data_IF_361201273052
#
_entry.id   IF_361201273052
#
_cell.length_a   1.000
_cell.length_b   1.000
_cell.length_c   1.000
_cell.angle_alpha   90.00
_cell.angle_beta   90.00
_cell.angle_gamma   90.00
#
_symmetry.space_group_name_H-M   'P 1'
#
loop_
_entity.id
_entity.type
_entity.pdbx_description
1 polymer ?
#
# COMPACT_ATOMS: atom_id res chain seq x y z
N UNK A 1 22.04 -5.26 7.08
CA UNK A 1 22.07 -4.77 5.32
C UNK A 1 20.86 -4.31 4.78
N UNK A 2 20.53 -3.80 4.05
CA UNK A 2 19.66 -2.92 3.69
C UNK A 2 19.04 -3.49 2.17
N UNK A 3 17.65 -3.59 2.19
CA UNK A 3 17.15 -4.15 0.86
C UNK A 3 17.79 -3.14 -0.07
N UNK A 4 17.88 -3.53 -0.94
CA UNK A 4 18.50 -2.94 -2.28
C UNK A 4 17.23 -1.87 -3.13
N UNK A 5 16.47 -2.57 -3.13
CA UNK A 5 15.26 -1.88 -3.07
C UNK A 5 13.85 -0.75 -2.83
N UNK A 6 14.90 -1.15 -1.28
CA UNK A 6 14.38 0.06 -0.01
C UNK A 6 13.22 0.14 -0.18
N UNK A 7 12.16 -0.68 -0.43
CA UNK A 7 10.72 -0.61 -0.41
C UNK A 7 10.16 -0.44 1.23
N UNK A 8 9.77 0.55 1.37
CA UNK A 8 9.20 1.11 2.87
C UNK A 8 8.42 0.01 3.55
N UNK A 9 7.83 -0.59 2.49
CA UNK A 9 7.05 -2.08 3.34
C UNK A 9 7.58 -3.62 3.09
N UNK A 10 8.97 -3.78 3.24
CA UNK A 10 9.21 -4.50 3.11
C UNK A 10 10.02 -4.98 4.03
N UNK A 11 10.08 -4.38 5.61
CA UNK A 11 10.23 -4.35 6.81
C UNK A 11 8.92 -5.24 7.57
N UNK A 12 7.79 -5.35 6.80
CA UNK A 12 6.92 -6.33 7.66
C UNK A 12 7.08 -7.49 7.05
N UNK A 13 7.75 -8.12 8.21
CA UNK A 13 7.83 -9.87 7.92
C UNK A 13 7.33 -10.70 9.37
N UNK A 14 6.21 -9.55 10.37
CA UNK A 14 6.50 -10.47 11.47
C UNK A 14 4.70 -10.26 11.10
N UNK A 15 3.97 -11.61 11.74
CA UNK A 15 2.52 -12.00 11.81
C UNK A 15 1.61 -11.02 12.10
N UNK A 16 2.26 -10.58 13.40
CA UNK A 16 1.21 -9.49 14.18
C UNK A 16 1.29 -8.06 13.02
N UNK A 17 2.19 -7.87 12.86
CA UNK A 17 2.63 -6.77 11.82
C UNK A 17 1.55 -7.43 10.35
N UNK A 18 1.60 -8.46 9.96
CA UNK A 18 0.85 -8.64 8.65
C UNK A 18 -0.39 -8.35 8.76
N UNK A 19 -1.00 -9.13 10.31
CA UNK A 19 -2.07 -8.94 10.76
C UNK A 19 -2.82 -7.02 10.55
N UNK A 20 -1.65 -6.43 11.66
CA UNK A 20 -2.14 -5.24 11.71
C UNK A 20 -2.64 -4.18 10.37
N UNK A 21 -1.89 -4.86 9.42
CA UNK A 21 -1.43 -4.53 7.94
C UNK A 21 -2.97 -4.19 7.03
N UNK A 22 -3.74 -6.01 7.12
CA UNK A 22 -4.46 -5.95 6.48
C UNK A 22 -5.57 -5.24 7.18
N UNK A 23 -5.77 -4.97 8.19
CA UNK A 23 -6.75 -4.32 8.86
C UNK A 23 -6.48 -2.83 8.70
N UNK A 24 -5.24 -2.09 8.45
CA UNK A 24 -5.43 -1.06 8.06
C UNK A 24 -5.97 -1.11 6.64
N UNK A 25 -5.49 -1.61 5.88
CA UNK A 25 -6.14 -1.51 4.42
C UNK A 25 -7.19 -1.37 4.26
N UNK A 26 -7.67 -2.67 5.03
CA UNK A 26 -9.35 -2.85 5.00
C UNK A 26 -10.12 -1.41 5.41
N UNK A 27 -9.58 -0.30 6.15
CA UNK A 27 -9.97 0.89 6.87
C UNK A 27 -9.59 1.92 5.47
N UNK A 28 -9.24 1.96 4.28
CA UNK A 28 -8.79 2.62 3.58
C UNK A 28 -9.87 2.67 3.23
N UNK A 29 -10.25 4.27 2.58
CA UNK A 29 -10.77 4.44 1.57
C UNK A 29 -11.12 3.92 0.22
N UNK A 30 -12.26 3.65 0.01
CA UNK A 30 -12.41 2.02 -1.36
C UNK A 30 -11.40 2.68 -2.35
N UNK A 31 -11.20 3.60 -2.93
CA UNK A 31 -10.88 3.89 -4.11
C UNK A 31 -9.37 3.32 -4.35
N UNK A 32 -8.32 4.02 -2.80
CA UNK A 32 -7.34 4.12 -2.68
C UNK A 32 -6.71 2.15 -2.34
N UNK A 33 -7.93 1.89 -1.48
CA UNK A 33 -7.76 0.05 -0.95
C UNK A 33 -7.97 -0.56 -2.22
N UNK A 34 -8.65 -0.32 -3.27
CA UNK A 34 -9.06 -0.71 -4.73
C UNK A 34 -7.75 -0.77 -5.59
N UNK A 35 -7.58 0.19 -5.53
CA UNK A 35 -5.91 0.48 -6.23
C UNK A 35 -4.70 -0.19 -5.72
N UNK A 36 -4.82 -0.21 -4.43
CA UNK A 36 -3.18 -0.69 -3.80
C UNK A 36 -3.44 -2.38 -3.87
N UNK A 37 -4.59 -2.88 -3.90
CA UNK A 37 -4.54 -4.37 -3.53
C UNK A 37 -4.47 -4.85 -5.04
N UNK A 38 -5.01 -4.03 -6.08
CA UNK A 38 -4.68 -4.63 -7.47
C UNK A 38 -3.39 -4.38 -7.78
N UNK A 39 -2.73 -3.54 -7.50
CA UNK A 39 -0.94 -3.45 -7.88
C UNK A 39 -0.42 -4.35 -6.91
N UNK A 40 -0.46 -4.27 -5.50
CA UNK A 40 0.54 -4.86 -4.47
C UNK A 40 0.18 -6.19 -4.71
N UNK A 41 -1.15 -6.80 -4.72
CA UNK A 41 -1.38 -7.91 -4.24
C UNK A 41 -1.80 -9.16 -5.52
N UNK A 42 -1.84 -8.27 -6.24
CA UNK A 42 -2.33 -9.23 -7.71
C UNK A 42 -1.82 -8.74 -8.98
N UNK A 43 -0.77 -7.96 -8.71
CA UNK A 43 0.62 -7.61 -9.56
C UNK A 43 -0.17 -6.98 -11.12
N UNK A 44 -0.97 -6.38 -10.88
CA UNK A 44 -1.87 -5.79 -12.55
C UNK A 44 -0.96 -4.26 -12.64
N UNK A 45 -0.74 -4.26 -13.81
CA UNK A 45 -0.51 -2.89 -14.32
C UNK A 45 -1.17 -2.08 -14.04
N UNK A 46 -0.71 -0.89 -14.25
CA UNK A 46 -0.47 0.66 -14.00
C UNK A 46 -2.37 0.68 -15.08
N UNK A 47 -1.97 0.64 -16.26
CA UNK A 47 -2.73 0.54 -16.91
C UNK A 47 -4.23 -0.45 -16.98
N UNK A 48 -3.98 -1.67 -16.76
CA UNK A 48 -4.95 -3.04 -16.31
C UNK A 48 -5.77 -2.27 -15.32
N UNK A 49 -5.06 -1.88 -14.33
CA UNK A 49 -5.83 -0.88 -13.30
C UNK A 49 -6.97 0.18 -13.66
N UNK A 50 -6.68 1.17 -14.49
CA UNK A 50 -6.83 2.14 -14.97
C UNK A 50 -8.26 1.13 -15.96
N UNK A 51 -8.08 0.40 -16.38
CA UNK A 51 -9.26 0.29 -17.64
C UNK A 51 -10.17 -0.24 -16.15
N UNK A 52 -10.11 -1.62 -15.33
CA UNK A 52 -10.64 -2.04 -14.49
C UNK A 52 -11.11 -0.84 -13.64
N UNK A 53 -10.76 0.04 -12.91
CA UNK A 53 -11.65 0.71 -12.23
C UNK A 53 -11.91 2.32 -13.00
N UNK A 54 -11.88 2.55 -13.73
CA UNK A 54 -12.45 3.18 -15.19
C UNK A 54 -11.90 4.80 -14.82
N UNK A 55 -10.49 4.74 -14.74
CA UNK A 55 -9.90 5.99 -14.55
C UNK A 55 -8.63 6.26 -15.10
N UNK A 56 -8.67 7.06 -14.91
CA UNK A 56 -6.76 7.89 -16.49
C UNK A 56 -5.40 7.00 -15.00
N UNK A 57 -4.61 6.50 -15.85
CA UNK A 57 -3.27 6.42 -15.07
C UNK A 57 -2.78 6.72 -14.43
N UNK A 58 -2.75 8.61 -14.52
CA UNK A 58 -2.38 9.01 -13.84
C UNK A 58 -3.09 9.10 -12.47
N UNK A 59 -4.42 9.09 -12.42
CA UNK A 59 -5.67 8.35 -11.61
C UNK A 59 -4.96 7.66 -10.36
N UNK A 60 -4.74 6.24 -10.89
CA UNK A 60 -4.30 5.37 -10.41
C UNK A 60 -2.98 5.52 -9.67
N UNK A 61 -1.50 5.94 -10.41
CA UNK A 61 -0.89 6.44 -9.71
C UNK A 61 -0.56 7.26 -9.08
N UNK A 62 -1.48 8.09 -8.78
CA UNK A 62 -1.46 9.03 -7.43
C UNK A 62 -2.55 8.37 -5.79
N UNK A 63 -3.62 7.05 -7.08
CA UNK A 63 -3.88 6.76 -5.65
C UNK A 63 -2.74 5.37 -4.38
N UNK A 64 -2.34 4.75 -5.26
CA UNK A 64 -1.30 3.92 -5.27
C UNK A 64 -0.71 4.65 -4.52
N UNK A 65 0.24 5.68 -4.82
CA UNK A 65 1.07 6.42 -4.45
C UNK A 65 0.91 7.01 -2.84
N UNK A 66 -1.08 7.75 -2.57
CA UNK A 66 -1.64 7.96 -1.31
C UNK A 66 -1.62 6.94 -0.47
N UNK A 67 -1.90 5.56 -0.91
CA UNK A 67 -2.09 4.59 0.15
C UNK A 67 -1.31 4.15 0.87
N UNK A 68 0.01 3.91 -0.10
CA UNK A 68 1.45 3.40 0.09
C UNK A 68 1.62 4.50 1.46
N UNK A 69 1.88 5.66 0.93
CA UNK A 69 2.09 6.54 2.05
C UNK A 69 1.30 6.69 3.43
N UNK A 70 0.06 6.73 3.40
CA UNK A 70 -0.62 6.62 4.48
C UNK A 70 -0.72 4.76 4.89
N UNK A 71 0.04 4.00 4.55
CA UNK A 71 0.54 2.51 5.20
C UNK A 71 1.59 2.89 5.66
N UNK A 72 2.67 3.72 5.29
CA UNK A 72 3.88 4.06 6.00
C UNK A 72 3.97 4.80 6.81
N UNK A 73 3.07 5.80 6.71
CA UNK A 73 2.71 6.93 7.75
C UNK A 73 1.98 6.17 9.32
N UNK A 74 1.81 5.15 9.10
CA UNK A 74 0.53 4.19 10.18
C UNK A 74 2.18 3.54 10.55
N UNK A 75 2.65 3.11 10.28
CA UNK A 75 3.73 2.24 10.90
C UNK A 75 4.53 2.71 11.42
N UNK A 76 4.96 3.77 10.63
CA UNK A 76 6.21 4.63 11.16
C UNK A 76 5.65 4.95 12.82
N UNK A 77 4.66 5.45 13.16
CA UNK A 77 4.24 5.83 14.11
C UNK A 77 4.46 4.82 15.14
N UNK A 78 3.50 3.44 14.79
CA UNK A 78 3.73 2.42 15.29
C UNK A 78 5.03 1.65 15.75
N UNK A 79 6.33 1.96 14.98
CA UNK A 79 7.48 1.34 15.11
C UNK A 79 8.34 2.11 15.68
N UNK A 80 8.35 3.31 15.45
CA UNK A 80 9.40 4.59 15.60
C UNK A 80 8.95 5.51 16.89
N UNK A 81 7.73 5.65 17.00
CA UNK A 81 7.49 6.79 17.84
C UNK A 81 7.23 6.27 19.25
N UNK A 82 6.81 4.95 18.98
CA UNK A 82 6.33 4.05 20.70
C UNK A 82 7.42 4.19 21.05
N UNK A 83 7.39 4.15 22.30
CA UNK A 83 8.84 4.21 23.10
C UNK A 83 7.88 3.56 24.17
#
# INVERSE_FOLDING_TARGET
DLPQDLDPLSFISNEQLKKDLNLFISSMPEKLKTAFILREFEGKSYEEIAAVTNCPVGTVRSRIFRAREEIINYFKEELYERD
#
